data_IF_478141703000
#
_entry.id   IF_478141703000
#
_cell.length_a   1.000
_cell.length_b   1.000
_cell.length_c   1.000
_cell.angle_alpha   90.00
_cell.angle_beta   90.00
_cell.angle_gamma   90.00
#
_symmetry.space_group_name_H-M   'P 1'
#
loop_
_entity.id
_entity.type
_entity.pdbx_description
1 polymer ?
#
# COMPACT_ATOMS: atom_id res chain seq x y z
N UNK A 1 8.56 35.66 31.59
CA UNK A 1 9.02 34.15 31.01
C UNK A 1 7.80 33.17 31.20
N UNK A 2 7.32 33.39 30.14
CA UNK A 2 6.35 31.85 30.46
C UNK A 2 6.01 31.15 28.80
N UNK A 3 6.65 31.62 27.44
CA UNK A 3 6.64 31.36 26.82
C UNK A 3 7.63 29.89 26.15
N UNK A 4 8.83 29.06 27.21
CA UNK A 4 9.32 28.41 26.90
C UNK A 4 9.10 26.78 27.08
N UNK A 5 7.69 26.98 28.04
CA UNK A 5 7.26 25.61 28.63
C UNK A 5 6.36 24.93 27.50
N UNK A 6 5.85 25.58 26.53
CA UNK A 6 4.79 24.65 25.48
C UNK A 6 5.65 23.97 24.65
N UNK A 7 6.85 24.50 23.65
CA UNK A 7 7.62 23.39 23.38
C UNK A 7 7.89 22.56 23.53
N UNK A 8 7.81 22.05 24.60
CA UNK A 8 9.02 21.12 25.47
C UNK A 8 7.65 19.59 25.78
N UNK A 9 6.96 20.43 25.61
CA UNK A 9 5.39 19.17 25.82
C UNK A 9 4.97 18.11 24.32
N UNK A 10 5.11 19.37 22.63
CA UNK A 10 4.86 18.55 21.94
C UNK A 10 5.88 17.65 21.52
N UNK A 11 7.10 18.17 21.80
CA UNK A 11 8.69 16.72 22.03
C UNK A 11 7.66 15.56 22.48
N UNK A 12 7.37 15.61 23.38
CA UNK A 12 7.06 14.32 24.37
C UNK A 12 5.73 13.17 24.00
N UNK A 13 4.75 13.79 22.97
CA UNK A 13 3.75 13.10 22.70
C UNK A 13 4.09 11.89 21.20
N UNK A 14 5.13 12.83 20.60
CA UNK A 14 5.36 11.60 19.53
C UNK A 14 6.34 10.09 19.84
N UNK A 15 6.63 10.07 21.49
CA UNK A 15 7.46 8.88 21.40
C UNK A 15 6.87 7.72 22.37
N UNK A 16 5.70 7.78 22.28
CA UNK A 16 4.75 6.97 23.32
C UNK A 16 3.75 6.14 22.63
N UNK A 17 3.69 5.62 21.33
CA UNK A 17 3.21 4.49 20.61
C UNK A 17 4.16 3.33 19.94
N UNK A 18 4.87 3.14 21.09
CA UNK A 18 5.30 1.86 20.77
C UNK A 18 4.78 0.40 21.20
N UNK A 19 4.51 -0.62 20.04
CA UNK A 19 4.57 -1.65 20.14
C UNK A 19 3.47 -2.48 20.90
N UNK A 20 2.43 -2.38 20.10
CA UNK A 20 1.28 -3.68 20.22
C UNK A 20 1.17 -4.02 19.08
N UNK A 21 1.43 -4.76 18.51
CA UNK A 21 1.09 -5.95 16.86
C UNK A 21 2.21 -6.19 16.19
N UNK A 22 2.96 -7.07 16.52
CA UNK A 22 4.34 -7.24 15.75
C UNK A 22 4.14 -9.13 15.70
N UNK A 23 3.34 -9.76 15.45
CA UNK A 23 3.37 -11.27 15.12
C UNK A 23 2.91 -11.68 14.18
N UNK A 24 1.62 -11.30 13.22
CA UNK A 24 1.19 -11.72 11.72
C UNK A 24 1.87 -10.98 10.65
N UNK A 25 3.18 -10.00 10.17
CA UNK A 25 3.54 -9.55 9.40
C UNK A 25 5.05 -10.07 8.88
N UNK A 26 4.86 -11.31 9.23
CA UNK A 26 6.50 -11.68 8.66
C UNK A 26 7.09 -12.34 8.00
N UNK A 27 5.68 -12.26 6.64
CA UNK A 27 6.25 -12.93 5.54
C UNK A 27 5.95 -11.43 4.34
N UNK A 28 5.00 -10.53 4.56
CA UNK A 28 4.31 -9.09 4.31
C UNK A 28 6.02 -8.11 4.39
N UNK A 29 6.42 -8.29 5.27
CA UNK A 29 8.04 -7.40 5.29
C UNK A 29 9.09 -7.30 4.46
N UNK A 30 9.03 -8.09 3.53
CA UNK A 30 10.14 -8.55 2.83
C UNK A 30 10.62 -7.36 1.64
N UNK A 31 9.14 -7.23 0.90
CA UNK A 31 9.38 -6.29 -0.85
C UNK A 31 9.38 -4.48 -0.34
N UNK A 32 8.94 -3.77 0.56
CA UNK A 32 8.72 -2.79 1.58
C UNK A 32 10.29 -2.11 2.46
N UNK A 33 10.64 -1.47 1.71
CA UNK A 33 11.84 -0.97 2.53
C UNK A 33 11.38 0.52 3.18
N UNK A 34 11.19 0.97 2.68
CA UNK A 34 10.29 2.46 3.12
C UNK A 34 9.11 2.70 2.05
N UNK A 35 7.81 3.25 3.19
CA UNK A 35 7.87 4.24 3.79
C UNK A 35 8.08 2.46 5.62
N UNK A 36 8.04 2.54 6.13
CA UNK A 36 7.57 1.55 7.79
C UNK A 36 6.23 2.15 7.75
N UNK A 37 5.60 0.77 8.74
CA UNK A 37 4.84 0.82 8.85
C UNK A 37 4.69 2.12 9.97
N UNK A 38 3.84 3.17 9.39
CA UNK A 38 3.32 4.43 10.40
C UNK A 38 4.76 5.58 10.37
N UNK A 39 5.58 5.32 9.57
CA UNK A 39 6.62 6.39 8.96
C UNK A 39 6.05 7.86 9.10
N UNK A 40 6.68 9.20 9.44
CA UNK A 40 6.25 10.24 9.11
C UNK A 40 7.37 10.92 7.92
N UNK A 41 6.58 11.03 6.70
CA UNK A 41 7.22 11.46 5.35
C UNK A 41 6.62 13.08 5.03
N UNK A 42 7.15 13.71 4.24
CA UNK A 42 7.57 15.18 4.42
C UNK A 42 6.51 14.68 2.97
N UNK A 43 5.46 15.55 2.18
CA UNK A 43 4.57 15.64 1.24
C UNK A 43 5.56 16.87 -0.04
N UNK A 44 6.96 17.51 0.64
CA UNK A 44 7.81 17.92 -0.75
C UNK A 44 8.80 16.34 -1.22
N UNK A 45 8.57 15.83 -0.58
CA UNK A 45 9.98 14.53 -0.64
C UNK A 45 9.15 13.27 0.27
N UNK A 46 8.24 12.70 -0.96
CA UNK A 46 7.88 11.28 -0.67
C UNK A 46 8.88 10.40 -0.80
N UNK A 47 9.01 9.81 0.22
CA UNK A 47 10.13 8.79 -0.38
C UNK A 47 9.83 7.54 -0.62
N UNK A 48 9.71 6.28 -1.49
CA UNK A 48 8.95 4.80 -1.16
C UNK A 48 10.65 3.88 -2.01
N UNK A 49 11.20 3.02 -1.29
CA UNK A 49 11.65 2.22 -1.44
C UNK A 49 11.39 0.52 -1.46
N UNK A 50 11.35 -0.33 -2.24
CA UNK A 50 11.12 -1.46 -2.49
C UNK A 50 12.27 -2.57 -2.79
N UNK A 51 12.55 -4.09 -1.77
CA UNK A 51 12.97 -4.81 -2.64
C UNK A 51 12.45 -5.59 -3.71
N UNK A 52 12.77 -5.57 -4.59
CA UNK A 52 11.56 -6.98 -5.35
C UNK A 52 13.31 -8.16 -5.81
N UNK A 53 12.59 -9.43 -5.50
CA UNK A 53 13.34 -10.48 -6.29
C UNK A 53 13.10 -10.76 -7.77
N UNK A 54 14.15 -11.99 -8.47
CA UNK A 54 14.36 -11.74 -9.89
C UNK A 54 13.27 -12.30 -10.34
N UNK A 55 11.90 -12.18 -9.65
CA UNK A 55 10.76 -12.80 -10.52
C UNK A 55 9.56 -11.31 -10.44
N UNK A 56 9.96 -10.24 -10.28
CA UNK A 56 8.62 -9.38 -10.60
C UNK A 56 8.89 -8.80 -12.23
N UNK A 57 7.57 -8.54 -12.66
CA UNK A 57 7.41 -8.11 -14.10
C UNK A 57 6.84 -6.97 -14.07
N UNK A 58 7.01 -5.61 -15.17
CA UNK A 58 6.54 -4.54 -15.61
C UNK A 58 5.99 -3.29 -14.04
N UNK A 59 5.32 -3.12 -14.62
CA UNK A 59 5.49 -1.27 -13.12
C UNK A 59 4.49 -1.78 -12.08
N UNK A 60 5.56 -1.12 -11.44
CA UNK A 60 5.21 -1.02 -9.57
C UNK A 60 4.18 -0.10 -9.66
N UNK A 61 2.70 -0.16 -8.87
CA UNK A 61 1.60 0.72 -9.00
C UNK A 61 1.72 1.07 -7.53
N UNK A 62 1.71 2.37 -7.04
CA UNK A 62 1.67 2.85 -5.80
C UNK A 62 0.37 3.56 -5.78
N UNK A 63 -0.83 3.38 -4.77
CA UNK A 63 -1.52 4.02 -4.24
C UNK A 63 -1.98 4.57 -3.50
N UNK A 64 -2.27 5.58 -3.07
CA UNK A 64 -2.30 6.80 -1.71
C UNK A 64 -4.19 6.73 -1.53
N UNK A 65 -4.27 6.08 -0.47
CA UNK A 65 -6.03 6.73 -0.29
C UNK A 65 -6.40 7.27 1.00
N UNK A 66 -7.04 8.35 0.72
CA UNK A 66 -7.16 9.14 1.89
C UNK A 66 -8.96 9.24 1.60
N UNK A 67 -9.56 10.33 3.29
CA UNK A 67 -10.75 10.53 2.76
C UNK A 67 -11.05 11.51 1.58
N UNK A 68 -10.25 12.58 1.58
CA UNK A 68 -10.94 13.23 0.43
C UNK A 68 -9.42 13.25 -1.13
N UNK A 69 -9.06 12.07 -0.71
CA UNK A 69 -7.63 12.02 -1.69
C UNK A 69 -7.25 10.84 -1.99
N UNK A 70 -7.61 10.40 -3.83
CA UNK A 70 -7.07 8.94 -3.68
C UNK A 70 -6.19 9.47 -5.11
N UNK A 71 -4.64 8.75 -4.64
CA UNK A 71 -4.05 9.01 -5.98
C UNK A 71 -3.43 7.78 -6.42
N UNK A 72 -2.69 7.51 -7.58
CA UNK A 72 -2.34 5.72 -8.16
C UNK A 72 -1.27 6.82 -9.13
N UNK A 73 0.34 5.99 -9.18
CA UNK A 73 1.04 6.29 -9.74
C UNK A 73 2.17 5.01 -10.12
N UNK A 74 2.53 5.51 -10.94
CA UNK A 74 3.39 3.80 -11.19
C UNK A 74 5.17 4.27 -11.34
N UNK A 75 5.56 3.23 -11.00
CA UNK A 75 7.16 3.12 -10.99
C UNK A 75 7.76 1.74 -12.24
N UNK A 76 9.09 2.12 -12.76
CA UNK A 76 9.45 0.54 -13.24
C UNK A 76 10.11 0.21 -11.89
N UNK A 77 9.90 -1.31 -12.20
CA UNK A 77 10.33 -2.20 -11.20
C UNK A 77 11.54 -1.90 -10.55
N UNK A 78 12.90 -1.78 -11.74
CA UNK A 78 13.79 -2.00 -11.93
C UNK A 78 14.61 -1.04 -11.09
N UNK A 79 13.96 -0.09 -11.01
CA UNK A 79 13.77 1.68 -10.02
C UNK A 79 13.92 0.91 -8.43
N UNK A 80 14.61 0.41 -7.55
CA UNK A 80 14.29 -0.03 -6.74
C UNK A 80 13.35 0.99 -5.27
N UNK A 81 13.31 2.19 -5.78
CA UNK A 81 12.91 3.41 -5.05
C UNK A 81 12.09 4.31 -6.23
N UNK A 82 11.08 4.92 -5.29
CA UNK A 82 10.89 6.46 -6.53
C UNK A 82 10.69 7.51 -4.84
N UNK A 83 10.79 8.72 -5.52
CA UNK A 83 10.41 9.55 -4.86
C UNK A 83 9.10 10.56 -5.58
N UNK A 84 8.09 11.22 -4.88
CA UNK A 84 7.03 10.92 -5.45
C UNK A 84 6.64 12.29 -5.55
N UNK A 85 6.22 13.21 -6.64
CA UNK A 85 5.90 14.56 -6.93
C UNK A 85 5.24 15.04 -6.10
N UNK A 86 5.65 16.43 -5.63
CA UNK A 86 4.68 17.04 -4.62
C UNK A 86 2.79 16.97 -4.74
N UNK A 87 2.86 17.48 -6.42
CA UNK A 87 1.87 17.05 -7.03
C UNK A 87 1.12 15.58 -6.83
N UNK A 88 1.57 14.64 -6.63
CA UNK A 88 0.83 13.46 -6.60
C UNK A 88 0.23 13.36 -5.29
N UNK A 89 0.59 14.11 -4.28
CA UNK A 89 0.46 13.99 -2.83
C UNK A 89 -0.86 15.11 -2.56
N UNK A 90 -1.28 14.82 -1.34
CA UNK A 90 -2.50 15.39 -1.07
C UNK A 90 -1.98 16.88 -0.48
N UNK A 91 -2.74 17.75 -0.89
CA UNK A 91 -2.66 19.14 -0.38
C UNK A 91 -2.75 19.07 0.67
N UNK A 92 -2.13 19.54 1.96
CA UNK A 92 -1.95 19.58 3.15
C UNK A 92 -1.55 21.01 3.35
N UNK A 93 -2.20 22.24 4.93
CA UNK A 93 -1.53 23.17 5.05
C UNK A 93 -0.37 22.80 5.73
N UNK A 94 0.44 24.14 6.09
CA UNK A 94 1.70 23.83 6.31
C UNK A 94 1.80 23.55 8.03
N UNK A 95 2.36 22.33 8.42
CA UNK A 95 2.49 21.72 9.66
C UNK A 95 1.59 21.08 10.11
N UNK A 96 0.99 21.20 9.03
CA UNK A 96 -1.21 19.57 8.77
C UNK A 96 0.22 18.46 9.00
N UNK A 97 -0.37 17.50 9.69
CA UNK A 97 0.20 15.61 9.62
C UNK A 97 -1.64 15.51 9.54
N UNK A 98 -1.37 14.31 8.58
CA UNK A 98 -2.43 13.50 8.16
C UNK A 98 -2.23 11.89 7.87
N UNK A 99 -2.91 10.96 8.77
CA UNK A 99 -2.53 9.79 8.04
C UNK A 99 -3.18 8.94 7.41
N UNK A 100 -2.83 8.27 6.30
CA UNK A 100 -3.20 7.44 4.92
C UNK A 100 -2.96 6.41 4.89
N UNK A 101 -3.79 5.89 4.18
CA UNK A 101 -3.76 4.38 3.65
C UNK A 101 -3.24 4.19 2.20
N UNK A 102 -2.02 3.42 1.89
CA UNK A 102 -1.56 3.21 0.64
C UNK A 102 -1.28 1.70 0.86
N UNK A 103 -1.26 1.51 -0.67
CA UNK A 103 -1.13 -0.15 -1.48
C UNK A 103 -0.14 0.12 -2.64
N UNK A 104 0.79 -1.02 -2.59
CA UNK A 104 1.72 -1.45 -3.79
C UNK A 104 1.27 -2.50 -4.18
N UNK A 105 1.43 -1.87 -5.20
CA UNK A 105 0.86 -3.92 -6.20
C UNK A 105 2.46 -3.71 -7.13
N UNK A 106 2.38 -5.21 -7.49
CA UNK A 106 3.42 -5.92 -7.65
C UNK A 106 2.71 -6.86 -8.68
N UNK A 107 2.94 -6.13 -10.28
CA UNK A 107 2.50 -7.54 -11.37
C UNK A 107 3.55 -8.45 -10.99
N UNK A 108 3.27 -10.12 -10.82
CA UNK A 108 4.30 -11.28 -11.15
C UNK A 108 3.83 -12.08 -12.10
N UNK A 109 4.86 -12.96 -12.82
CA UNK A 109 4.47 -13.57 -13.56
C UNK A 109 4.87 -15.11 -12.97
N UNK A 110 3.80 -15.69 -12.11
CA UNK A 110 4.45 -17.39 -11.59
C UNK A 110 3.61 -18.37 -13.00
N UNK A 111 4.53 -19.18 -13.20
CA UNK A 111 4.09 -20.01 -14.47
C UNK A 111 2.78 -19.58 -15.19
N UNK A 112 3.40 -18.59 -15.81
CA UNK A 112 2.36 -18.09 -16.74
C UNK A 112 0.99 -17.51 -16.37
N UNK A 113 0.65 -17.24 -15.21
CA UNK A 113 -0.42 -16.43 -14.53
C UNK A 113 0.26 -14.90 -14.28
N UNK A 114 -0.76 -14.45 -13.94
CA UNK A 114 -0.23 -12.59 -13.62
C UNK A 114 -0.88 -12.60 -12.28
N UNK A 115 -0.46 -12.45 -11.08
CA UNK A 115 -0.62 -12.28 -9.93
C UNK A 115 -0.58 -10.68 -9.32
N UNK A 116 -1.56 -10.11 -9.22
CA UNK A 116 -1.09 -8.83 -8.44
C UNK A 116 -0.78 -9.16 -6.57
N UNK A 117 0.88 -8.87 -6.35
CA UNK A 117 1.06 -9.41 -5.21
C UNK A 117 0.69 -7.79 -4.51
N UNK A 118 0.17 -7.61 -3.82
CA UNK A 118 -0.17 -6.42 -2.96
C UNK A 118 0.52 -5.86 -1.36
N UNK A 119 0.84 -4.81 -1.11
CA UNK A 119 0.47 -4.57 0.28
C UNK A 119 -0.71 -3.71 0.58
N UNK A 120 -1.54 -4.44 1.01
CA UNK A 120 -3.37 -3.62 0.93
C UNK A 120 -3.16 -3.11 2.32
N UNK A 121 -3.71 -1.69 2.37
CA UNK A 121 -4.04 -0.91 3.80
C UNK A 121 -3.05 -0.28 4.16
N UNK A 122 -1.71 -0.66 4.05
CA UNK A 122 -0.24 -0.01 5.05
C UNK A 122 -0.48 1.44 5.31
N UNK A 123 -0.76 1.76 6.90
CA UNK A 123 -0.66 2.95 7.17
C UNK A 123 0.54 3.69 6.94
N UNK A 124 0.62 5.25 6.54
CA UNK A 124 1.25 5.96 6.65
C UNK A 124 0.78 7.05 6.84
N UNK A 125 1.74 8.18 7.29
CA UNK A 125 1.40 9.63 8.19
C UNK A 125 2.20 10.75 7.20
N UNK A 126 1.46 11.48 6.32
CA UNK A 126 2.08 12.64 5.51
C UNK A 126 2.28 13.88 6.66
N UNK A 127 3.42 14.52 6.45
CA UNK A 127 3.52 15.78 7.09
C UNK A 127 3.85 17.11 6.21
N UNK A 128 3.19 18.22 5.78
CA UNK A 128 3.18 19.54 5.39
C UNK A 128 4.96 20.08 5.96
N UNK A 129 6.01 20.12 5.24
CA UNK A 129 6.94 21.08 6.02
C UNK A 129 6.67 22.38 6.21
N UNK A 130 6.95 23.01 6.75
CA UNK A 130 6.75 24.92 7.31
C UNK A 130 7.51 24.95 5.51
N UNK A 131 7.11 26.16 4.70
CA UNK A 131 7.76 26.32 3.54
C UNK A 131 8.96 27.44 4.03
N UNK A 132 9.77 26.88 3.57
CA UNK A 132 11.24 27.30 4.08
C UNK A 132 11.45 28.48 2.85
N UNK A 133 11.01 29.90 3.32
CA UNK A 133 11.68 30.62 2.84
C UNK A 133 12.82 30.70 2.13
N UNK A 134 13.78 30.17 1.20
CA UNK A 134 15.09 30.15 0.73
C UNK A 134 15.07 31.56 0.58
N UNK A 135 15.96 32.47 0.98
CA UNK A 135 16.21 33.40 0.87
C UNK A 135 18.08 33.28 0.03
N UNK A 136 17.05 33.09 -1.07
CA UNK A 136 18.27 33.35 -1.94
C UNK A 136 19.30 34.45 -2.31
N UNK A 137 20.53 34.05 -0.88
CA UNK A 137 21.66 35.20 -1.54
C UNK A 137 21.89 35.19 -2.21
N UNK A 138 21.69 36.31 -3.68
CA UNK A 138 22.54 36.24 -4.69
C UNK A 138 23.58 36.81 -4.34
N UNK A 139 24.76 36.03 -4.45
CA UNK A 139 26.07 36.58 -4.13
C UNK A 139 26.42 36.71 -5.77
N UNK A 140 26.58 37.88 -6.07
CA UNK A 140 27.52 38.67 -6.99
C UNK A 140 28.57 38.88 -7.06
N UNK A 141 29.28 37.65 -7.62
CA UNK A 141 30.72 37.60 -7.95
C UNK A 141 31.12 38.89 -9.27
N UNK A 142 31.52 39.97 -8.69
CA UNK A 142 31.81 40.79 -9.54
C UNK A 142 33.05 40.64 -10.47
N UNK A 143 33.22 39.74 -11.76
CA UNK A 143 34.68 39.09 -12.09
C UNK A 143 34.64 40.93 -13.08
N UNK A 144 35.84 41.24 -12.77
CA UNK A 144 36.38 42.50 -13.73
C UNK A 144 37.25 42.23 -14.51
N UNK A 145 36.86 41.88 -15.74
CA UNK A 145 37.37 41.51 -16.81
C UNK A 145 37.79 42.48 -17.51
N UNK A 146 38.30 43.24 -18.37
CA UNK A 146 39.19 44.00 -19.25
C UNK A 146 38.35 43.95 -20.56
N UNK A 147 37.83 45.00 -21.00
CA UNK A 147 37.43 45.13 -22.41
C UNK A 147 37.38 44.01 -23.48
N UNK A 148 36.27 44.04 -23.61
CA UNK A 148 35.29 43.98 -24.88
C UNK A 148 33.97 44.34 -25.51
N UNK A 149 33.84 45.25 -26.39
CA UNK A 149 32.94 46.01 -26.63
C UNK A 149 31.87 44.64 -26.92
N UNK A 150 30.79 44.32 -26.68
CA UNK A 150 29.72 43.92 -26.87
C UNK A 150 28.21 44.40 -26.79
N UNK A 151 27.86 44.58 -27.60
CA UNK A 151 26.04 45.11 -27.82
C UNK A 151 24.99 44.08 -27.20
N UNK A 152 24.65 44.82 -25.88
CA UNK A 152 23.37 44.26 -25.73
C UNK A 152 22.01 44.22 -26.15
N UNK A 153 21.64 43.46 -26.77
CA UNK A 153 19.75 43.54 -26.65
C UNK A 153 19.18 43.13 -25.26
N UNK A 154 18.65 44.32 -24.76
CA UNK A 154 17.32 44.58 -23.86
C UNK A 154 16.17 43.79 -23.43
N UNK A 155 16.40 42.69 -23.05
CA UNK A 155 15.05 41.65 -22.78
C UNK A 155 14.20 42.36 -21.74
N UNK A 156 12.94 42.82 -22.24
CA UNK A 156 12.12 43.51 -20.79
C UNK A 156 11.17 42.57 -20.15
N UNK A 157 11.62 42.30 -19.28
CA UNK A 157 11.06 41.52 -18.08
C UNK A 157 9.80 42.59 -17.75
N UNK A 158 8.51 41.44 -18.26
CA UNK A 158 7.19 41.99 -18.21
C UNK A 158 6.96 41.49 -16.73
N UNK A 159 6.33 42.12 -15.87
CA UNK A 159 5.59 42.49 -14.61
C UNK A 159 4.05 42.47 -14.43
N UNK A 160 3.55 41.27 -14.48
CA UNK A 160 2.26 41.02 -14.42
C UNK A 160 1.55 42.31 -13.02
N UNK A 161 0.72 43.25 -13.99
CA UNK A 161 -0.37 43.96 -13.77
C UNK A 161 -1.35 43.00 -12.93
N UNK A 162 -2.08 43.29 -11.47
CA UNK A 162 -3.29 42.62 -12.00
C UNK A 162 -4.66 43.81 -11.77
N UNK A 163 -4.93 43.07 -13.21
CA UNK A 163 -6.17 44.43 -14.11
C UNK A 163 -7.25 44.33 -12.68
N UNK A 164 -7.71 45.17 -12.20
CA UNK A 164 -8.39 45.74 -11.65
C UNK A 164 -10.14 45.84 -12.46
N UNK A 165 -10.96 44.54 -12.71
CA UNK A 165 -12.51 45.25 -13.30
C UNK A 165 -13.06 45.33 -12.11
N UNK A 166 -13.76 46.12 -12.56
CA UNK A 166 -14.95 47.33 -11.75
C UNK A 166 -16.22 46.54 -13.13
N UNK A 167 -17.38 46.80 -12.39
CA UNK A 167 -18.79 46.77 -13.26
C UNK A 167 -19.20 45.76 -13.92
N UNK A 168 -20.30 44.77 -13.21
CA UNK A 168 -21.12 45.43 -13.49
C UNK A 168 -22.24 44.37 -12.81
N UNK A 169 -23.46 44.83 -12.52
CA UNK A 169 -24.70 44.49 -11.35
C UNK A 169 -25.20 43.75 -12.84
N UNK A 170 -25.53 42.50 -11.55
CA UNK A 170 -27.02 41.59 -12.33
C UNK A 170 -27.86 40.89 -11.33
N UNK A 171 -28.77 41.62 -11.01
CA UNK A 171 -29.88 41.15 -10.08
C UNK A 171 -30.22 39.91 -10.82
N UNK A 172 -30.12 38.71 -11.09
CA UNK A 172 -30.90 37.64 -11.28
C UNK A 172 -31.16 36.39 -10.17
N UNK A 173 -32.33 36.62 -9.72
CA UNK A 173 -32.92 35.84 -8.68
C UNK A 173 -32.93 34.29 -9.50
N UNK A 174 -32.14 33.22 -9.04
CA UNK A 174 -32.27 31.84 -9.49
C UNK A 174 -31.81 31.11 -8.66
N UNK A 175 -32.31 31.07 -7.55
CA UNK A 175 -32.46 28.85 -7.46
C UNK A 175 -31.52 28.31 -7.92
N UNK A 176 -30.64 27.94 -7.43
CA UNK A 176 -29.64 26.95 -8.33
C UNK A 176 -28.84 25.82 -7.04
N UNK A 177 -29.56 25.08 -6.82
CA UNK A 177 -29.12 23.64 -5.58
C UNK A 177 -27.90 23.33 -5.82
N UNK A 178 -27.62 23.48 -4.81
CA UNK A 178 -26.20 22.50 -4.38
C UNK A 178 -26.05 21.18 -5.10
N UNK A 179 -25.07 21.10 -6.42
CA UNK A 179 -24.87 19.96 -7.05
C UNK A 179 -23.65 19.11 -6.06
N UNK A 180 -24.18 18.42 -4.93
CA UNK A 180 -23.30 17.46 -4.36
C UNK A 180 -23.49 15.87 -5.37
N UNK A 181 -22.35 16.08 -6.03
CA UNK A 181 -22.02 14.80 -6.98
C UNK A 181 -22.22 13.79 -5.76
N UNK A 182 -23.34 13.15 -5.93
CA UNK A 182 -23.84 12.10 -5.31
C UNK A 182 -23.54 10.57 -6.10
N UNK A 183 -22.46 9.69 -5.89
CA UNK A 183 -23.03 8.19 -6.25
C UNK A 183 -24.16 7.81 -5.97
N UNK A 184 -24.71 7.51 -7.06
CA UNK A 184 -26.24 7.60 -6.82
C UNK A 184 -26.36 6.46 -5.46
N UNK A 185 -27.04 6.96 -4.59
CA UNK A 185 -27.58 6.67 -3.13
C UNK A 185 -27.72 5.08 -3.62
N UNK A 186 -28.75 4.57 -4.87
CA UNK A 186 -29.15 2.93 -4.79
C UNK A 186 -27.57 2.36 -4.97
N UNK A 187 -26.61 2.45 -4.80
CA UNK A 187 -25.35 1.77 -4.92
C UNK A 187 -25.04 1.58 -3.57
N UNK A 188 -24.98 2.31 -2.57
CA UNK A 188 -24.27 2.33 -1.40
C UNK A 188 -25.40 1.65 -0.30
N UNK A 189 -26.79 1.37 -0.33
CA UNK A 189 -27.53 0.68 -0.19
C UNK A 189 -27.53 -1.10 0.44
N UNK A 190 -27.32 -1.18 -1.24
CA UNK A 190 -26.90 -2.59 -1.21
C UNK A 190 -25.92 -3.24 -0.32
N UNK A 191 -24.94 -3.16 0.04
CA UNK A 191 -24.13 -3.29 0.93
C UNK A 191 -24.60 -3.42 1.87
N UNK A 192 -24.97 -2.73 2.63
CA UNK A 192 -25.28 -2.75 3.83
C UNK A 192 -26.53 -3.92 4.67
N UNK A 193 -27.01 -4.45 3.89
CA UNK A 193 -28.10 -5.53 4.06
C UNK A 193 -28.01 -7.04 3.65
N UNK A 194 -26.83 -7.10 2.66
CA UNK A 194 -26.21 -8.49 2.20
C UNK A 194 -25.46 -9.00 3.24
N UNK A 195 -24.57 -8.82 3.87
CA UNK A 195 -23.98 -9.36 4.89
C UNK A 195 -24.89 -10.13 6.08
N UNK A 196 -25.95 -9.64 6.98
CA UNK A 196 -26.56 -9.98 7.98
C UNK A 196 -27.40 -11.07 7.43
N UNK A 197 -27.57 -11.33 5.75
CA UNK A 197 -28.51 -12.64 5.41
C UNK A 197 -27.48 -13.89 4.95
N UNK A 198 -26.16 -13.33 4.51
CA UNK A 198 -25.33 -14.21 4.02
C UNK A 198 -24.89 -14.98 5.16
N UNK A 199 -24.90 -14.36 6.46
CA UNK A 199 -24.46 -14.90 7.59
C UNK A 199 -25.20 -15.96 8.42
N UNK A 200 -26.48 -15.46 7.96
CA UNK A 200 -27.72 -16.72 8.62
C UNK A 200 -27.71 -17.82 7.48
N UNK A 201 -27.40 -17.50 6.26
CA UNK A 201 -27.68 -18.97 5.66
C UNK A 201 -26.47 -19.71 5.25
N UNK A 202 -25.26 -19.15 5.61
CA UNK A 202 -23.45 -19.81 5.85
C UNK A 202 -24.29 -20.71 7.30
N UNK A 203 -24.56 -20.17 8.52
CA UNK A 203 -24.58 -20.57 9.94
C UNK A 203 -25.57 -21.87 9.52
N UNK A 204 -26.59 -21.80 8.92
CA UNK A 204 -27.94 -22.69 8.78
C UNK A 204 -27.24 -23.64 7.68
N UNK A 205 -26.33 -23.61 6.54
CA UNK A 205 -25.76 -24.63 5.90
C UNK A 205 -24.73 -25.31 6.39
N UNK A 206 -24.16 -25.14 7.29
CA UNK A 206 -22.61 -25.31 8.27
C UNK A 206 -23.88 -26.54 9.38
N UNK A 207 -24.65 -25.80 9.91
CA UNK A 207 -25.58 -26.54 10.80
C UNK A 207 -25.94 -27.61 10.41
N UNK A 208 -26.43 -27.59 8.90
CA UNK A 208 -27.67 -28.84 8.48
C UNK A 208 -26.57 -30.18 7.96
N UNK A 209 -25.38 -29.66 7.47
CA UNK A 209 -24.45 -30.74 7.36
C UNK A 209 -23.78 -31.33 8.44
N UNK A 210 -23.68 -30.55 9.75
CA UNK A 210 -23.19 -31.42 10.71
C UNK A 210 -24.53 -31.98 11.31
N UNK A 211 -25.61 -31.60 11.04
CA UNK A 211 -26.31 -32.53 11.39
C UNK A 211 -26.75 -33.82 10.74
N UNK A 212 -26.76 -33.43 9.62
CA UNK A 212 -26.83 -35.12 8.40
C UNK A 212 -25.52 -35.82 8.94
N UNK A 213 -24.25 -35.52 9.08
CA UNK A 213 -23.34 -36.36 9.89
C UNK A 213 -23.55 -37.16 10.54
N UNK A 214 -24.19 -36.37 11.59
CA UNK A 214 -24.44 -37.38 13.28
C UNK A 214 -25.10 -38.28 12.69
N UNK A 215 -26.16 -38.36 11.48
CA UNK A 215 -27.05 -39.90 11.38
C UNK A 215 -26.47 -41.05 10.48
N UNK A 216 -25.30 -40.61 10.28
CA UNK A 216 -24.61 -41.71 9.42
C UNK A 216 -24.25 -42.92 10.70
N UNK A 217 -23.86 -42.48 11.72
CA UNK A 217 -23.31 -43.33 12.87
C UNK A 217 -24.27 -44.26 13.54
N UNK A 218 -24.90 -44.92 13.00
CA UNK A 218 -25.47 -46.27 12.95
C UNK A 218 -25.38 -47.18 12.37
N UNK A 219 -24.44 -47.93 11.67
CA UNK A 219 -24.43 -49.36 10.69
C UNK A 219 -23.08 -50.20 11.76
N UNK A 220 -23.74 -50.93 12.59
CA UNK A 220 -23.10 -52.02 12.64
C UNK A 220 -21.64 -52.32 13.11
N UNK A 221 -21.58 -52.08 14.18
CA UNK A 221 -20.35 -53.43 15.26
C UNK A 221 -20.49 -54.66 14.48
N UNK A 222 -20.08 -55.03 13.73
CA UNK A 222 -20.16 -56.82 13.46
C UNK A 222 -18.98 -57.43 14.44
N UNK A 223 -19.40 -57.96 15.52
CA UNK A 223 -18.94 -58.42 16.19
C UNK A 223 -18.18 -59.63 15.35
N UNK A 224 -17.02 -59.54 16.04
CA UNK A 224 -15.62 -60.69 15.77
C UNK A 224 -16.22 -61.64 16.44
N UNK A 225 -15.97 -62.84 15.67
CA UNK A 225 -16.16 -64.25 16.39
C UNK A 225 -14.84 -63.90 17.10
N UNK A 226 -14.62 -64.59 18.42
CA UNK A 226 -13.33 -64.74 19.00
C UNK A 226 -12.74 -66.13 18.59
N UNK A 227 -12.05 -65.71 17.61
CA UNK A 227 -10.73 -66.89 17.06
C UNK A 227 -9.38 -66.88 17.71
N UNK A 228 -9.46 -67.42 18.73
CA UNK A 228 -8.20 -67.52 20.05
C UNK A 228 -7.14 -67.75 18.50
N UNK A 229 -6.27 -66.79 19.36
CA UNK A 229 -4.90 -66.87 19.95
C UNK A 229 -3.95 -67.59 19.07
N UNK A 230 -3.21 -67.04 18.07
CA UNK A 230 -1.92 -67.45 17.71
C UNK A 230 -0.65 -66.74 17.82
N UNK A 231 0.53 -67.96 18.69
CA UNK A 231 1.31 -67.00 19.14
C UNK A 231 2.36 -66.34 18.67
N UNK A 232 3.09 -65.12 19.47
CA UNK A 232 3.37 -64.66 19.01
C UNK A 232 5.15 -65.14 19.67
N UNK A 233 6.41 -65.44 18.63
CA UNK A 233 7.70 -64.82 19.24
C UNK A 233 8.23 -64.06 18.13
N UNK A 234 8.76 -62.80 18.43
CA UNK A 234 9.39 -62.09 19.45
C UNK A 234 10.46 -61.01 18.46
N UNK A 235 10.61 -60.43 19.29
CA UNK A 235 11.35 -59.10 19.20
C UNK A 235 12.92 -59.49 17.94
N UNK A 236 12.56 -58.63 16.89
CA UNK A 236 14.02 -58.56 15.78
C UNK A 236 14.35 -57.09 15.50
N UNK A 237 15.35 -57.12 16.61
CA UNK A 237 16.37 -55.46 16.13
C UNK A 237 17.06 -56.96 14.27
N UNK A 238 16.54 -55.56 13.63
CA UNK A 238 17.54 -55.87 12.31
C UNK A 238 17.26 -54.44 11.37
N UNK A 239 18.03 -54.13 10.94
CA UNK A 239 18.73 -52.96 10.36
C UNK A 239 17.72 -52.94 8.87
N UNK A 240 17.35 -52.87 7.94
CA UNK A 240 17.17 -52.08 6.39
C UNK A 240 17.26 -50.41 6.25
N UNK A 241 18.51 -49.83 5.72
CA UNK A 241 18.41 -49.02 5.16
C UNK A 241 17.33 -49.48 3.97
N UNK A 242 17.14 -47.39 3.19
CA UNK A 242 16.48 -48.46 2.15
C UNK A 242 16.46 -46.57 1.16
N UNK A 243 17.75 -47.05 0.49
CA UNK A 243 17.67 -46.07 -0.69
C UNK A 243 16.67 -46.40 -1.61
N UNK A 244 15.58 -45.05 -2.09
CA UNK A 244 15.10 -45.20 -3.17
C UNK A 244 14.87 -44.04 -3.75
N UNK A 245 16.06 -43.19 -4.28
CA UNK A 245 16.30 -43.10 -5.70
C UNK A 245 14.76 -42.99 -6.63
N UNK A 246 14.86 -41.41 -7.06
CA UNK A 246 13.88 -41.14 -7.96
C UNK A 246 15.26 -40.16 -8.68
N UNK A 247 15.22 -40.73 -9.46
CA UNK A 247 15.72 -40.33 -11.39
C UNK A 247 14.16 -40.35 -11.65
N UNK A 248 14.49 -38.81 -12.34
CA UNK A 248 14.02 -38.92 -14.01
C UNK A 248 14.17 -37.38 -14.44
N UNK A 249 14.35 -38.06 -15.78
CA UNK A 249 14.45 -36.64 -16.96
C UNK A 249 14.80 -35.14 -17.04
N UNK A 250 15.00 -34.20 -17.55
CA UNK A 250 16.13 -34.27 -18.17
C UNK A 250 14.67 -34.23 -19.89
N UNK A 251 14.95 -32.73 -20.30
CA UNK A 251 14.38 -32.34 -21.51
C UNK A 251 14.58 -31.47 -21.60
N UNK A 252 16.05 -31.47 -22.36
CA UNK A 252 16.23 -30.25 -23.16
C UNK A 252 15.78 -30.40 -25.06
N UNK A 253 15.17 -29.13 -24.39
CA UNK A 253 14.47 -28.53 -26.23
C UNK A 253 15.86 -27.35 -26.66
N UNK A 254 16.44 -27.78 -27.20
CA UNK A 254 17.06 -27.19 -28.55
C UNK A 254 15.93 -27.10 -29.55
N UNK A 255 15.68 -25.96 -29.95
CA UNK A 255 15.02 -25.55 -31.13
C UNK A 255 16.00 -24.70 -31.79
N UNK A 256 16.57 -25.27 -33.08
CA UNK A 256 17.59 -24.22 -33.98
C UNK A 256 16.69 -23.56 -35.37
N UNK A 257 16.55 -22.92 -35.81
CA UNK A 257 15.42 -22.44 -36.98
C UNK A 257 15.52 -20.64 -36.87
#
# INVERSE_FOLDING_TARGET
MMAASVVLLYLAAAASIQTTLAEDVVTTGRYLEHPTNQELMPTDDAYFAWRCDDDCEGPITIAIHGKDFDGTTTADWSDSSITLQPSFLPAMRPEETSAFSFSLYFSTRIDGDDYDIGFPNSKLSLFAPTPTTETITQTETVTTTSEHTISYTAETSQNPTPGAADGEEDEGTGNNEQGTGGLSTGGKAGVGVGVPVGAVLLAAGVFLVLRRRRRAETSTIREIPATSAVNLPGPGSGFATDQANTVVSGQRHEMRG
#
